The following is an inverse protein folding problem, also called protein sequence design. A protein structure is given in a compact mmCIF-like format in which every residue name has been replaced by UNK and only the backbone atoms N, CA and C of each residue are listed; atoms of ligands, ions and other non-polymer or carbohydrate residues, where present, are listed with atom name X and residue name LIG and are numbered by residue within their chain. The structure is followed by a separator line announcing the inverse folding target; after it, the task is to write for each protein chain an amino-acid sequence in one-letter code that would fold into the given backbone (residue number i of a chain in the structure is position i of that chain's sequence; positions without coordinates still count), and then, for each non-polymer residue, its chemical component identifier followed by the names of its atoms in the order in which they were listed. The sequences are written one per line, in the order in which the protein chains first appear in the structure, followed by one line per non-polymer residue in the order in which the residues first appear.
data_IF_726630914139
#
_entry.id   IF_726630914139
#
_cell.length_a   1.000
_cell.length_b   1.000
_cell.length_c   1.000
_cell.angle_alpha   90.00
_cell.angle_beta   90.00
_cell.angle_gamma   90.00
#
_symmetry.space_group_name_H-M   'P 1'
#
loop_
_entity.id
_entity.type
_entity.pdbx_description
1 polymer ?
#
# COMPACT_ATOMS: atom_id res chain seq x y z
N UNK A 1 13.51 -7.31 5.32
CA UNK A 1 11.66 -7.57 6.39
C UNK A 1 10.63 -7.64 5.05
N UNK A 2 9.71 -7.63 5.46
CA UNK A 2 8.81 -8.24 4.19
C UNK A 2 7.60 -7.27 5.11
N UNK A 3 6.86 -6.74 4.34
CA UNK A 3 5.61 -6.01 4.30
C UNK A 3 4.90 -6.37 3.73
N UNK A 4 3.05 -6.42 3.93
CA UNK A 4 1.92 -5.67 2.61
C UNK A 4 1.21 -5.03 3.12
N UNK A 5 1.26 -3.68 2.55
CA UNK A 5 0.23 -3.18 2.67
C UNK A 5 -1.28 -2.85 1.58
N UNK A 6 -2.38 -2.88 2.00
CA UNK A 6 -3.10 -2.96 1.54
C UNK A 6 -4.54 -2.13 2.11
N UNK A 7 -5.45 -1.55 1.00
CA UNK A 7 -6.55 -0.80 1.68
C UNK A 7 -7.63 0.26 0.60
N UNK A 8 -7.27 1.47 1.06
CA UNK A 8 -7.33 2.73 0.34
C UNK A 8 -6.40 2.95 -0.66
N UNK A 9 -6.58 3.37 -1.87
CA UNK A 9 -5.82 3.71 -2.85
C UNK A 9 -4.91 5.04 -2.80
N UNK A 10 -5.60 6.17 -2.00
CA UNK A 10 -4.84 7.46 -1.50
C UNK A 10 -3.86 7.08 -0.17
N UNK A 11 -4.07 6.11 0.63
CA UNK A 11 -3.43 5.97 2.03
C UNK A 11 -2.48 4.85 1.80
N UNK A 12 -2.67 3.59 0.82
CA UNK A 12 -0.98 2.76 0.39
C UNK A 12 -0.17 3.67 -0.01
N UNK A 13 -0.33 4.58 -1.06
CA UNK A 13 0.94 5.10 -1.75
C UNK A 13 1.54 6.00 -0.87
N UNK A 14 1.24 6.43 0.19
CA UNK A 14 1.46 7.26 1.02
C UNK A 14 2.36 6.99 1.94
N UNK A 15 1.47 5.74 2.37
CA UNK A 15 2.14 4.62 3.61
C UNK A 15 3.47 4.20 2.78
N UNK A 16 3.22 3.62 1.54
CA UNK A 16 4.88 3.21 1.24
C UNK A 16 5.65 4.03 1.15
N UNK A 17 5.48 4.87 0.76
CA UNK A 17 6.73 6.16 0.82
C UNK A 17 7.24 6.22 1.65
N UNK A 18 6.34 6.58 3.06
CA UNK A 18 6.88 6.75 3.95
C UNK A 18 7.49 5.42 4.58
N UNK A 19 7.11 4.07 4.32
CA UNK A 19 7.79 2.94 5.03
C UNK A 19 9.22 2.74 4.01
N UNK A 20 9.53 3.09 2.74
CA UNK A 20 10.68 3.29 2.43
C UNK A 20 11.65 4.24 2.87
N UNK A 21 11.20 5.02 3.21
CA UNK A 21 11.75 6.50 3.72
C UNK A 21 12.66 6.07 5.33
N UNK A 22 11.37 5.70 5.75
CA UNK A 22 11.76 4.84 7.18
C UNK A 22 13.04 3.43 7.45
N UNK A 23 12.91 2.45 5.92
CA UNK A 23 13.81 1.60 5.90
C UNK A 23 14.90 1.95 5.57
N UNK A 24 15.13 3.65 5.05
CA UNK A 24 16.29 3.87 5.06
C UNK A 24 16.67 3.42 3.30
N UNK A 25 15.48 2.98 2.48
CA UNK A 25 15.73 3.20 0.79
C UNK A 25 15.43 3.87 0.72
N UNK A 26 15.75 5.09 0.63
CA UNK A 26 15.27 6.11 -0.22
C UNK A 26 16.34 6.51 -1.22
N UNK A 27 17.45 5.80 -0.84
CA UNK A 27 18.51 6.50 -1.94
C UNK A 27 19.04 5.19 -2.76
N UNK A 28 18.47 4.44 -2.48
CA UNK A 28 19.52 3.16 -2.87
C UNK A 28 19.46 3.25 -4.74
N UNK A 29 20.38 2.64 -5.20
CA UNK A 29 20.77 3.10 -6.19
C UNK A 29 19.57 2.13 -7.40
N UNK A 30 19.53 2.50 -8.63
CA UNK A 30 18.61 2.23 -9.17
C UNK A 30 18.36 0.17 -9.86
N UNK A 31 19.89 0.30 -9.72
CA UNK A 31 20.17 -1.56 -9.45
C UNK A 31 19.39 -2.25 -8.85
N UNK A 32 19.24 -1.62 -7.93
CA UNK A 32 18.54 -2.02 -6.49
C UNK A 32 16.71 -1.78 -5.97
N UNK A 33 16.39 -1.20 -7.16
CA UNK A 33 15.22 -0.92 -7.27
C UNK A 33 14.48 -1.59 -8.40
N UNK A 34 13.17 -2.42 -7.50
CA UNK A 34 12.47 -3.53 -8.45
C UNK A 34 11.02 -2.80 -8.32
N UNK A 35 10.17 -2.42 -9.15
CA UNK A 35 9.23 -2.29 -8.99
C UNK A 35 8.25 -3.30 -10.19
N UNK A 36 7.44 -3.96 -9.76
CA UNK A 36 6.26 -5.12 -10.57
C UNK A 36 5.25 -5.07 -10.29
N UNK A 37 4.26 -5.10 -11.23
CA UNK A 37 3.01 -5.54 -11.30
C UNK A 37 2.82 -7.06 -11.11
N UNK A 38 1.69 -6.81 -10.60
CA UNK A 38 0.89 -8.45 -10.97
C UNK A 38 1.20 -9.39 -11.89
N UNK A 39 1.30 -8.47 -12.98
CA UNK A 39 1.62 -9.42 -14.50
C UNK A 39 2.89 -10.01 -14.94
N UNK A 40 3.88 -9.07 -14.19
CA UNK A 40 5.25 -9.15 -14.52
C UNK A 40 5.49 -9.95 -12.97
N UNK A 41 5.11 -10.29 -12.11
CA UNK A 41 5.62 -11.16 -11.07
C UNK A 41 5.26 -12.76 -11.01
N UNK A 42 6.35 -13.41 -11.63
CA UNK A 42 6.51 -15.08 -11.63
C UNK A 42 7.15 -15.38 -10.22
N UNK A 43 6.57 -16.52 -9.11
CA UNK A 43 7.14 -16.95 -8.27
C UNK A 43 8.91 -16.58 -8.46
N UNK A 44 9.27 -17.79 -9.35
CA UNK A 44 10.63 -18.32 -8.92
C UNK A 44 11.49 -17.11 -9.69
N UNK A 45 11.28 -15.96 -10.29
CA UNK A 45 11.79 -14.79 -10.99
C UNK A 45 12.13 -13.69 -9.69
N UNK A 46 10.74 -13.89 -8.94
CA UNK A 46 10.32 -12.89 -7.99
C UNK A 46 11.96 -13.43 -6.97
N UNK A 47 11.61 -14.68 -6.43
CA UNK A 47 12.45 -15.32 -5.48
C UNK A 47 13.83 -14.86 -5.89
N UNK A 48 14.37 -15.08 -6.97
CA UNK A 48 15.70 -14.98 -7.18
C UNK A 48 15.98 -13.18 -7.24
N UNK A 49 15.28 -12.71 -7.54
CA UNK A 49 15.65 -10.71 -7.36
C UNK A 49 15.79 -10.79 -5.75
N UNK A 50 14.76 -11.52 -4.79
CA UNK A 50 14.57 -11.51 -3.33
C UNK A 50 16.38 -11.73 -3.06
N UNK A 51 16.32 -12.99 -3.22
CA UNK A 51 17.74 -13.36 -3.09
C UNK A 51 19.19 -13.01 -3.13
N UNK A 52 18.76 -12.01 -4.01
CA UNK A 52 20.36 -11.21 -4.76
C UNK A 52 20.69 -10.19 -3.91
N UNK A 53 22.24 -10.08 -3.19
CA UNK A 53 22.40 -9.34 -2.28
C UNK A 53 22.26 -7.83 -3.52
N UNK A 54 22.27 -7.18 -2.71
CA UNK A 54 22.21 -4.94 -3.22
C UNK A 54 23.74 -5.18 -4.10
N UNK A 55 23.65 -4.09 -4.81
CA UNK A 55 24.85 -4.01 -5.51
C UNK A 55 25.52 -2.42 -5.32
N UNK A 56 26.77 -2.33 -4.37
CA UNK A 56 27.10 -1.15 -3.65
C UNK A 56 26.26 -0.54 -2.89
N UNK A 57 25.52 -1.54 -2.40
CA UNK A 57 24.03 -0.71 -1.58
C UNK A 57 24.23 -1.41 -0.39
N UNK A 58 23.20 -0.76 0.89
CA UNK A 58 23.16 -1.57 2.00
C UNK A 58 21.40 -2.39 2.29
N UNK A 59 20.74 -1.86 1.17
CA UNK A 59 19.51 -2.37 0.76
C UNK A 59 19.20 -2.85 -0.48
N UNK A 60 18.30 -3.99 -1.28
CA UNK A 60 17.54 -4.22 -2.14
C UNK A 60 16.12 -3.50 -1.83
N UNK A 61 15.56 -2.75 -2.66
CA UNK A 61 13.95 -2.53 -2.31
C UNK A 61 13.46 -3.28 -3.48
N UNK A 62 12.61 -3.74 -3.01
CA UNK A 62 11.38 -5.01 -4.33
C UNK A 62 9.82 -4.27 -3.38
N UNK A 63 9.11 -3.80 -4.71
CA UNK A 63 7.60 -3.43 -4.31
C UNK A 63 7.30 -4.33 -5.73
N UNK A 64 5.92 -4.74 -4.95
CA UNK A 64 5.03 -6.10 -5.65
C UNK A 64 3.92 -5.07 -5.89
N UNK A 65 3.04 -5.07 -7.07
CA UNK A 65 1.65 -4.13 -6.94
C UNK A 65 0.40 -5.00 -7.59
N UNK A 66 -0.67 -5.26 -7.01
CA UNK A 66 -1.39 -5.30 -7.28
C UNK A 66 -1.64 -7.12 -7.42
N UNK A 67 -0.91 -7.57 -7.00
CA UNK A 67 -0.74 -9.11 -7.00
C UNK A 67 -1.64 -10.12 -6.13
N UNK A 68 -2.05 -9.27 -4.75
CA UNK A 68 -2.94 -10.24 -3.95
C UNK A 68 -4.35 -9.81 -4.73
N UNK A 69 -4.64 -8.57 -5.06
CA UNK A 69 -6.39 -8.43 -6.12
C UNK A 69 -6.20 -9.27 -6.85
N UNK A 70 -5.07 -9.84 -7.67
CA UNK A 70 -5.36 -10.69 -9.11
C UNK A 70 -6.04 -12.01 -8.50
N UNK A 71 -5.06 -12.15 -7.41
CA UNK A 71 -5.09 -13.67 -6.86
C UNK A 71 -6.98 -14.25 -6.07
N UNK A 72 -7.36 -12.85 -5.79
CA UNK A 72 -8.96 -12.63 -5.54
C UNK A 72 -9.98 -12.60 -6.50
N UNK A 73 -9.61 -11.96 -8.16
CA UNK A 73 -10.29 -12.04 -9.13
C UNK A 73 -9.78 -13.06 -9.78
N UNK A 74 -8.82 -13.88 -9.97
CA UNK A 74 -9.58 -15.16 -10.66
C UNK A 74 -10.19 -15.98 -9.72
N UNK A 75 -10.17 -15.98 -8.49
CA UNK A 75 -11.62 -16.80 -7.67
C UNK A 75 -12.88 -16.51 -7.84
N UNK A 76 -13.35 -15.32 -8.70
CA UNK A 76 -14.46 -14.72 -8.98
C UNK A 76 -15.26 -15.31 -10.44
N UNK A 77 -14.31 -15.78 -10.95
CA UNK A 77 -14.56 -15.94 -12.69
C UNK A 77 -15.34 -17.41 -12.96
N UNK A 78 -14.44 -18.25 -12.18
CA UNK A 78 -15.36 -19.84 -12.50
C UNK A 78 -16.51 -19.96 -11.90
N UNK A 79 -17.04 -20.46 -12.32
CA UNK A 79 -18.51 -21.20 -11.86
C UNK A 79 -18.46 -22.67 -11.89
N UNK A 80 -18.19 -23.16 -10.56
CA UNK A 80 -18.33 -24.43 -10.02
C UNK A 80 -17.58 -25.40 -11.19
N UNK A 81 -16.41 -25.94 -10.14
CA UNK A 81 -15.72 -26.90 -10.86
C UNK A 81 -14.50 -26.72 -10.01
N UNK A 82 -14.07 -26.96 -9.14
CA UNK A 82 -12.74 -27.79 -8.10
C UNK A 82 -11.71 -26.19 -8.37
N UNK A 83 -11.11 -25.81 -7.59
CA UNK A 83 -9.11 -25.70 -7.63
C UNK A 83 -9.10 -24.51 -8.17
N UNK A 84 -9.50 -23.24 -8.42
CA UNK A 84 -8.35 -22.28 -8.99
C UNK A 84 -7.90 -21.59 -7.62
N UNK A 85 -8.24 -21.60 -5.97
CA UNK A 85 -7.56 -20.87 -5.09
C UNK A 85 -7.00 -21.97 -5.04
N UNK A 86 -6.65 -23.05 -4.76
CA UNK A 86 -5.43 -24.33 -4.85
C UNK A 86 -4.50 -23.73 -5.99
N UNK A 87 -4.76 -23.71 -7.16
CA UNK A 87 -3.85 -23.03 -7.81
C UNK A 87 -2.71 -22.02 -8.10
N UNK A 88 -2.92 -21.07 -7.42
CA UNK A 88 -2.52 -19.82 -6.92
C UNK A 88 -1.73 -19.97 -5.86
N UNK A 89 -2.79 -20.48 -4.71
CA UNK A 89 -1.76 -20.50 -3.45
C UNK A 89 -0.97 -21.72 -3.74
N UNK A 90 -0.70 -22.77 -4.30
CA UNK A 90 0.17 -24.04 -4.89
C UNK A 90 1.47 -23.48 -5.05
N UNK A 91 0.94 -22.27 -6.43
CA UNK A 91 1.99 -21.64 -7.10
C UNK A 91 2.71 -21.02 -6.35
N UNK A 92 2.25 -20.10 -5.83
CA UNK A 92 3.09 -19.13 -4.61
C UNK A 92 3.86 -19.84 -3.24
N UNK A 93 2.98 -20.73 -2.97
CA UNK A 93 3.49 -21.43 -1.50
C UNK A 93 5.09 -21.36 -1.51
N UNK A 94 6.18 -21.71 -3.01
CA UNK A 94 7.53 -22.00 -2.37
C UNK A 94 8.53 -20.98 -1.96
N UNK A 95 7.51 -19.89 -2.56
CA UNK A 95 7.93 -17.77 -2.52
C UNK A 95 7.69 -17.81 -0.74
N UNK A 96 6.40 -18.19 -0.51
CA UNK A 96 5.82 -17.30 0.68
C UNK A 96 6.86 -18.48 1.29
N UNK A 97 7.07 -19.77 1.13
CA UNK A 97 7.95 -20.59 2.39
C UNK A 97 9.32 -19.73 2.42
N UNK A 98 9.82 -19.06 1.19
CA UNK A 98 11.14 -18.87 1.22
C UNK A 98 11.53 -17.63 2.01
N UNK A 99 10.54 -16.86 2.25
CA UNK A 99 10.37 -15.61 2.82
C UNK A 99 11.21 -15.32 4.22
N UNK A 100 11.06 -15.97 4.75
CA UNK A 100 12.21 -16.18 6.37
C UNK A 100 13.42 -16.55 5.83
N UNK A 101 13.91 -16.93 5.04
CA UNK A 101 15.42 -17.45 4.59
C UNK A 101 16.29 -16.02 3.64
N UNK A 102 14.99 -15.41 3.52
CA UNK A 102 15.62 -14.15 2.77
C UNK A 102 16.41 -13.15 3.12
N UNK A 103 18.05 -12.57 2.60
CA UNK A 103 18.78 -11.88 3.35
C UNK A 103 17.99 -10.49 3.89
N UNK A 104 18.69 -9.91 5.39
CA UNK A 104 18.33 -9.12 5.96
C UNK A 104 18.53 -7.52 4.79
N UNK A 105 19.35 -7.38 4.04
CA UNK A 105 18.99 -6.79 3.00
C UNK A 105 18.04 -6.46 2.10
N UNK A 106 16.91 -7.18 1.98
CA UNK A 106 16.14 -7.47 1.13
C UNK A 106 14.82 -6.71 1.90
N UNK A 107 14.11 -5.76 1.30
CA UNK A 107 12.86 -5.31 1.80
C UNK A 107 12.00 -5.59 0.77
N UNK A 108 11.00 -6.06 1.11
CA UNK A 108 9.49 -6.51 0.55
C UNK A 108 8.91 -6.40 0.86
N UNK A 109 7.96 -5.47 -0.50
CA UNK A 109 6.59 -4.52 -0.16
C UNK A 109 5.70 -5.15 -1.11
N UNK A 110 4.50 -5.61 -0.62
CA UNK A 110 3.19 -6.01 -1.52
C UNK A 110 2.35 -4.57 -1.51
N UNK A 111 1.70 -4.09 -2.27
CA UNK A 111 1.20 -2.94 -2.07
C UNK A 111 -0.05 -3.35 -3.30
N UNK A 112 -1.72 -3.16 -2.37
CA UNK A 112 -2.79 -3.76 -3.31
C UNK A 112 -3.61 -3.01 -2.53
N UNK A 113 -4.93 -2.57 -3.45
CA UNK A 113 -6.29 -1.97 -2.98
C UNK A 113 -6.59 -2.34 -1.95
N UNK A 114 -8.19 -2.15 -1.76
CA UNK A 114 -8.75 -3.47 -0.79
C UNK A 114 -9.25 -4.40 -1.28
N UNK A 115 -8.69 -5.67 0.14
CA UNK A 115 -8.65 -6.76 -0.42
C UNK A 115 -10.24 -7.37 0.75
N UNK A 116 -10.34 -8.37 0.32
CA UNK A 116 -11.05 -9.69 0.88
C UNK A 116 -10.36 -9.91 1.83
N UNK A 117 -11.40 -9.83 3.48
CA UNK A 117 -10.69 -10.96 4.33
C UNK A 117 -10.42 -12.61 4.31
N UNK A 118 -10.92 -12.86 2.93
CA UNK A 118 -10.86 -14.31 2.93
C UNK A 118 -9.72 -14.61 1.32
N UNK A 119 -8.84 -12.98 0.98
CA UNK A 119 -8.02 -13.57 0.38
C UNK A 119 -7.34 -14.19 0.59
N UNK A 120 -6.53 -15.45 -0.19
CA UNK A 120 -5.81 -16.16 0.08
C UNK A 120 -4.24 -16.06 -0.03
N UNK A 121 -3.44 -14.96 -1.06
CA UNK A 121 -2.81 -14.83 -0.79
C UNK A 121 -2.03 -13.97 0.23
N UNK A 122 -3.13 -12.95 1.09
CA UNK A 122 -2.91 -12.39 1.96
C UNK A 122 -2.85 -13.05 3.29
N UNK A 123 -3.62 -14.47 3.47
CA UNK A 123 -3.65 -15.19 4.54
C UNK A 123 -2.24 -15.79 4.32
N UNK A 124 -1.56 -16.12 3.52
CA UNK A 124 -0.39 -16.70 3.61
C UNK A 124 0.62 -16.19 3.63
N UNK A 125 0.44 -14.72 3.38
CA UNK A 125 1.85 -13.83 3.73
C UNK A 125 1.38 -13.49 5.05
N UNK A 126 0.42 -13.24 5.67
CA UNK A 126 0.36 -12.93 7.14
C UNK A 126 1.06 -13.68 8.07
N UNK A 127 1.56 -14.67 7.89
CA UNK A 127 2.43 -15.84 8.62
C UNK A 127 4.06 -15.05 8.67
N UNK A 128 3.97 -14.47 8.09
CA UNK A 128 5.91 -14.29 7.48
C UNK A 128 5.99 -12.59 7.05
N UNK A 129 5.33 -11.48 7.22
CA UNK A 129 5.55 -10.52 6.86
C UNK A 129 4.34 -9.58 8.00
N UNK A 130 4.70 -8.40 7.97
CA UNK A 130 4.02 -7.26 8.36
C UNK A 130 2.95 -7.09 7.71
N UNK A 131 1.75 -7.10 7.91
CA UNK A 131 0.25 -6.64 7.42
C UNK A 131 -0.23 -5.27 8.31
N UNK A 132 -0.16 -4.27 6.92
CA UNK A 132 -1.58 -3.04 7.30
C UNK A 132 -2.38 -3.11 6.47
N UNK A 133 -3.64 -2.74 6.91
CA UNK A 133 -5.05 -2.70 6.35
C UNK A 133 -5.37 -0.91 6.61
N UNK A 134 -4.79 -0.19 5.27
CA UNK A 134 -5.34 0.79 5.33
C UNK A 134 -6.93 1.32 4.86
N UNK A 135 -7.12 1.71 5.96
CA UNK A 135 -9.08 2.10 5.50
C UNK A 135 -9.10 3.87 5.67
N UNK A 136 -10.25 3.85 4.46
CA UNK A 136 -10.40 5.58 4.78
C UNK A 136 -10.80 5.49 5.94
N UNK A 137 -10.58 6.93 6.76
CA UNK A 137 -10.76 7.24 8.05
C UNK A 137 -12.31 7.73 7.61
N UNK A 138 -13.45 7.31 8.63
CA UNK A 138 -14.82 8.15 8.71
C UNK A 138 -15.05 9.12 10.17
N UNK A 139 -15.98 9.25 10.39
CA UNK A 139 -16.92 10.45 11.32
C UNK A 139 -15.70 11.61 12.36
N UNK A 140 -15.27 11.45 13.28
CA UNK A 140 -14.00 12.08 14.29
C UNK A 140 -12.94 11.63 13.17
N UNK A 141 -12.77 10.69 12.92
CA UNK A 141 -11.42 10.37 12.50
C UNK A 141 -11.07 10.91 10.94
N UNK A 142 -12.59 11.15 10.39
CA UNK A 142 -11.96 11.87 9.20
C UNK A 142 -11.88 13.21 9.38
N UNK A 143 -12.55 13.66 10.48
CA UNK A 143 -12.66 15.45 10.80
C UNK A 143 -10.95 15.58 11.39
N UNK A 144 -10.36 14.80 12.01
CA UNK A 144 -9.22 15.22 12.27
C UNK A 144 -7.94 14.53 11.22
N UNK A 145 -8.29 13.68 10.29
CA UNK A 145 -7.39 13.90 9.21
C UNK A 145 -7.66 14.71 8.25
N UNK A 146 -8.39 15.35 8.08
CA UNK A 146 -9.09 16.99 7.38
C UNK A 146 -8.33 18.04 7.77
N UNK A 147 -8.12 17.98 9.10
CA UNK A 147 -6.88 19.21 9.94
C UNK A 147 -6.10 18.96 9.55
N UNK A 148 -5.34 17.64 10.07
CA UNK A 148 -3.68 17.18 9.72
C UNK A 148 -3.44 17.77 8.25
N UNK A 149 -4.27 17.31 6.79
CA UNK A 149 -3.82 17.99 5.76
C UNK A 149 -3.91 18.71 5.92
N UNK A 150 -4.43 19.63 6.25
CA UNK A 150 -4.77 21.10 6.26
C UNK A 150 -3.31 21.77 6.54
N UNK A 151 -3.29 21.18 7.84
CA UNK A 151 -1.83 22.04 8.88
C UNK A 151 -0.82 21.78 7.94
N UNK A 152 -0.57 20.39 6.80
CA UNK A 152 0.32 20.21 5.91
C UNK A 152 0.48 20.88 4.87
N UNK A 153 -0.80 21.37 4.45
CA UNK A 153 -0.78 22.49 3.57
C UNK A 153 -0.32 23.67 4.02
N UNK A 154 0.38 23.99 5.36
CA UNK A 154 0.62 25.41 5.97
C UNK A 154 -0.84 26.35 6.14
N UNK A 155 -1.92 25.91 6.32
CA UNK A 155 -3.09 26.66 6.52
C UNK A 155 -4.26 26.30 8.12
N UNK A 156 -4.71 26.78 8.14
CA UNK A 156 -6.05 25.83 9.39
C UNK A 156 -7.81 25.70 8.88
N UNK A 157 -8.22 25.36 9.54
CA UNK A 157 -9.84 24.96 9.18
C UNK A 157 -10.37 25.32 10.64
N UNK A 158 -11.50 25.96 10.48
CA UNK A 158 -12.11 25.82 11.37
C UNK A 158 -13.50 24.61 11.54
N UNK A 159 -13.87 24.51 12.44
CA UNK A 159 -15.06 22.97 12.97
C UNK A 159 -16.14 23.17 12.07
N UNK A 160 -16.27 24.58 11.55
CA UNK A 160 -17.64 24.56 11.27
C UNK A 160 -17.03 24.26 9.42
N UNK A 161 -16.03 24.69 9.00
CA UNK A 161 -15.80 24.58 7.59
C UNK A 161 -15.25 23.11 7.74
N UNK A 162 -14.52 22.28 8.43
CA UNK A 162 -14.10 20.74 8.49
C UNK A 162 -15.09 20.01 8.47
N UNK A 163 -16.76 20.50 9.26
CA UNK A 163 -18.09 19.45 9.40
C UNK A 163 -18.60 19.95 8.25
N UNK A 164 -18.36 21.08 7.61
CA UNK A 164 -19.11 21.28 5.98
C UNK A 164 -18.21 20.57 4.96
N UNK A 165 -17.18 20.38 4.41
CA UNK A 165 -16.55 19.70 3.74
C UNK A 165 -16.74 18.22 3.71
N UNK A 166 -16.49 17.58 5.00
CA UNK A 166 -16.95 16.19 5.22
C UNK A 166 -17.92 16.03 5.29
N UNK A 167 -18.67 16.73 5.26
CA UNK A 167 -20.26 16.34 4.86
C UNK A 167 -20.81 16.23 2.90
N UNK A 168 -19.70 16.95 2.62
CA UNK A 168 -20.41 17.19 1.16
C UNK A 168 -19.50 16.11 0.27
N UNK A 169 -18.03 15.83 0.95
CA UNK A 169 -17.47 15.14 0.15
C UNK A 169 -17.29 13.35 0.76
N UNK A 170 -17.84 13.56 2.04
CA UNK A 170 -17.48 12.49 2.85
C UNK A 170 -16.41 11.69 2.52
N UNK A 171 -15.58 10.22 2.94
CA UNK A 171 -14.34 9.54 2.54
C UNK A 171 -13.87 9.92 1.90
N UNK A 172 -14.13 10.13 0.52
CA UNK A 172 -12.85 10.41 -0.46
C UNK A 172 -11.94 11.20 -0.49
N UNK A 173 -10.87 10.50 -0.03
CA UNK A 173 -9.65 11.23 -0.06
C UNK A 173 -8.71 11.69 -0.97
N UNK A 174 -8.82 11.00 -1.92
CA UNK A 174 -8.53 12.09 -3.47
C UNK A 174 -9.45 13.21 -3.65
N UNK A 175 -10.54 13.31 -3.56
CA UNK A 175 -10.73 14.57 -3.46
C UNK A 175 -10.63 15.22 -2.68
N UNK A 176 -10.94 14.99 -1.22
CA UNK A 176 -10.98 15.60 -0.12
C UNK A 176 -9.14 16.27 -0.04
N UNK A 177 -8.53 15.84 -0.56
CA UNK A 177 -6.76 15.97 -0.73
C UNK A 177 -6.91 17.49 -1.72
N UNK A 178 -7.56 17.23 -3.03
CA UNK A 178 -7.45 17.75 -4.04
C UNK A 178 -8.28 19.32 -3.69
N UNK A 179 -9.38 19.02 -2.66
CA UNK A 179 -10.23 20.83 -2.24
C UNK A 179 -9.68 21.24 -1.15
N UNK A 180 -8.84 20.24 -0.51
CA UNK A 180 -8.24 21.29 0.81
C UNK A 180 -6.66 21.81 0.05
N UNK A 181 -6.14 21.35 -1.09
CA UNK A 181 -5.44 21.95 -1.65
C UNK A 181 -5.70 23.60 -2.07
N UNK A 182 -6.93 23.52 -3.03
CA UNK A 182 -7.35 24.49 -3.47
C UNK A 182 -7.85 25.51 -2.16
N UNK A 183 -8.45 25.25 -1.48
CA UNK A 183 -8.61 25.96 -0.44
C UNK A 183 -7.53 26.47 0.53
N UNK A 184 -6.40 25.46 1.08
CA UNK A 184 -5.36 26.38 0.92
C UNK A 184 -4.79 27.52 0.36
N UNK A 185 -4.52 27.28 -0.66
CA UNK A 185 -4.23 28.23 -1.54
C UNK A 185 -4.78 29.42 -1.98
N UNK A 186 -5.86 29.60 -1.96
CA UNK A 186 -7.26 30.05 -1.91
C UNK A 186 -7.17 31.44 -0.40
N UNK A 187 -7.10 30.73 0.62
CA UNK A 187 -6.69 31.38 2.00
C UNK A 187 -5.56 32.25 2.05
N UNK A 188 -4.85 31.21 1.37
CA UNK A 188 -2.54 32.17 1.26
C UNK A 188 -2.40 32.33 2.77
N UNK A 189 -2.34 30.90 3.74
CA UNK A 189 -2.58 30.60 5.24
C UNK A 189 -2.96 31.54 5.66
N UNK A 190 -4.26 31.54 5.62
CA UNK A 190 -5.21 32.04 6.92
C UNK A 190 -6.33 30.76 6.89
N UNK A 191 -6.89 31.28 7.88
CA UNK A 191 -7.90 29.96 8.38
C UNK A 191 -8.79 29.60 7.17
N UNK A 192 -9.59 28.59 6.82
CA UNK A 192 -10.47 27.94 6.05
C UNK A 192 -11.63 28.41 6.97
N UNK A 193 -12.58 29.12 6.48
CA UNK A 193 -14.32 29.28 7.46
C UNK A 193 -14.66 28.65 6.20
#
# INVERSE_FOLDING_TARGET
PTHVLHGDSFLVPKRLAYLIAESGASDVLEANRHRLLASQAKPGELLSICRALPFMDDYRLIVVEGLLGTAESQGRGRRRGTSSESGITAQWQPFVEAIPQMPDTTILIFADGSLGARNPMLRMLKAVSEVESLSAPSGEALARWVKSAVEAKGSSISPAANQSITDLVGSDLWTLDQELEKLALYCSGREIQ
#
